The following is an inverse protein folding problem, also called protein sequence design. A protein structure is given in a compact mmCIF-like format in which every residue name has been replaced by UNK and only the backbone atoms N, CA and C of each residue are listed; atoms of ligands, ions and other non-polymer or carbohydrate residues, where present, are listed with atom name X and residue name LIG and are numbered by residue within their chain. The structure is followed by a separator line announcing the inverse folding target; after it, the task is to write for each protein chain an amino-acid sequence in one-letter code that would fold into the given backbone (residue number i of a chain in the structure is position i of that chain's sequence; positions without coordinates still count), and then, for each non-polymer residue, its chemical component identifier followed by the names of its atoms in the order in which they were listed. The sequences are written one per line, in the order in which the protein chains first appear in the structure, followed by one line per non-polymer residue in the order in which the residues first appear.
data_IF_669550405244
#
_entry.id   IF_669550405244
#
_cell.length_a   1.000
_cell.length_b   1.000
_cell.length_c   1.000
_cell.angle_alpha   90.00
_cell.angle_beta   90.00
_cell.angle_gamma   90.00
#
_symmetry.space_group_name_H-M   'P 1'
#
loop_
_entity.id
_entity.type
_entity.pdbx_description
1 polymer ?
#
# COMPACT_ATOMS: atom_id res chain seq x y z
N UNK A 1 -49.42 58.70 16.65
CA UNK A 1 -49.98 57.39 16.68
C UNK A 1 -48.34 56.52 16.56
N UNK A 2 -47.86 56.18 17.34
CA UNK A 2 -46.37 56.11 17.19
C UNK A 2 -46.14 54.44 16.91
N UNK A 3 -45.78 54.41 15.60
CA UNK A 3 -45.43 53.09 15.44
C UNK A 3 -44.06 52.24 15.55
N UNK A 4 -44.15 51.29 16.81
CA UNK A 4 -42.87 50.51 17.00
C UNK A 4 -41.67 49.90 16.24
N UNK A 5 -41.18 50.33 15.96
CA UNK A 5 -39.57 50.07 15.15
C UNK A 5 -38.72 49.00 15.96
N UNK A 6 -39.02 47.78 16.50
CA UNK A 6 -38.07 47.03 16.97
C UNK A 6 -37.95 46.07 16.21
N UNK A 7 -36.71 46.51 15.56
CA UNK A 7 -35.58 45.54 14.65
C UNK A 7 -34.30 44.58 15.65
N UNK A 8 -34.48 43.66 16.43
CA UNK A 8 -33.59 43.24 17.15
C UNK A 8 -32.54 41.94 15.71
N UNK A 9 -32.05 42.62 15.26
CA UNK A 9 -30.74 41.54 14.81
C UNK A 9 -29.76 41.27 15.38
N UNK A 10 -30.18 39.94 15.79
CA UNK A 10 -28.83 39.20 16.15
C UNK A 10 -28.68 38.63 15.43
N UNK A 11 -27.06 39.40 14.67
CA UNK A 11 -26.23 38.08 13.94
C UNK A 11 -25.67 36.88 14.82
N UNK A 12 -26.50 35.85 14.42
CA UNK A 12 -26.06 34.59 15.30
C UNK A 12 -25.00 33.90 13.96
N UNK A 13 -23.18 34.24 14.47
CA UNK A 13 -22.47 34.07 13.67
C UNK A 13 -21.62 32.76 14.43
N UNK A 14 -22.82 32.36 14.66
CA UNK A 14 -21.98 31.33 15.39
C UNK A 14 -22.92 30.02 14.60
N UNK A 15 -21.76 29.65 13.61
CA UNK A 15 -22.07 28.33 12.75
C UNK A 15 -21.51 26.92 13.99
N UNK A 16 -22.53 26.46 14.77
CA UNK A 16 -21.85 25.60 15.94
C UNK A 16 -21.68 24.03 14.67
N UNK A 17 -20.45 23.64 15.15
CA UNK A 17 -20.61 22.80 14.37
C UNK A 17 -21.15 21.80 14.62
N UNK A 18 -21.82 21.60 15.42
CA UNK A 18 -23.23 20.70 15.25
C UNK A 18 -24.28 20.91 14.61
N UNK A 19 -24.89 21.98 14.41
CA UNK A 19 -25.24 22.42 12.97
C UNK A 19 -24.83 21.73 11.89
N UNK A 20 -23.54 21.90 11.53
CA UNK A 20 -23.11 20.78 9.91
C UNK A 20 -23.48 19.82 10.53
N UNK A 21 -23.49 18.51 11.44
CA UNK A 21 -23.27 17.93 11.47
C UNK A 21 -24.71 17.30 12.38
N UNK A 22 -26.01 18.06 11.92
CA UNK A 22 -27.28 17.88 12.70
C UNK A 22 -27.80 16.25 12.01
N UNK A 23 -28.34 15.83 13.43
CA UNK A 23 -29.04 14.29 13.56
C UNK A 23 -30.11 14.49 12.28
N UNK A 24 -30.53 13.80 11.11
CA UNK A 24 -31.38 13.88 10.24
C UNK A 24 -31.37 13.56 8.62
N UNK A 25 -30.02 13.79 8.47
CA UNK A 25 -30.34 14.00 6.90
C UNK A 25 -29.09 13.19 6.82
N UNK A 26 -29.20 11.83 6.50
CA UNK A 26 -28.03 11.10 5.60
C UNK A 26 -27.80 11.45 4.40
N UNK A 27 -26.56 12.15 3.92
CA UNK A 27 -26.09 12.66 3.00
C UNK A 27 -25.50 11.69 2.29
N UNK A 28 -26.27 10.73 1.96
CA UNK A 28 -25.76 9.17 0.89
C UNK A 28 -25.01 10.13 -0.05
N UNK A 29 -23.67 9.97 -0.66
CA UNK A 29 -22.94 10.11 -1.80
C UNK A 29 -23.01 8.94 -2.51
N UNK A 30 -23.74 9.32 -3.75
CA UNK A 30 -24.03 7.72 -4.40
C UNK A 30 -22.81 8.11 -5.70
N UNK A 31 -21.73 6.98 -5.65
CA UNK A 31 -20.62 7.09 -6.36
C UNK A 31 -20.80 6.81 -7.86
N UNK A 32 -20.19 7.13 -9.00
CA UNK A 32 -20.29 6.95 -10.40
C UNK A 32 -20.51 5.65 -10.54
N UNK A 33 -20.30 4.23 -9.90
CA UNK A 33 -20.91 2.87 -9.58
C UNK A 33 -21.98 2.36 -9.04
N UNK A 34 -22.64 3.65 -8.53
CA UNK A 34 -24.30 3.45 -8.29
C UNK A 34 -24.00 2.96 -6.75
N UNK A 35 -23.35 3.12 -5.96
CA UNK A 35 -23.13 2.43 -4.56
C UNK A 35 -23.22 3.35 -3.61
N UNK A 36 -24.41 3.66 -2.78
CA UNK A 36 -24.61 4.45 -1.65
C UNK A 36 -23.49 4.29 -0.53
N UNK A 37 -23.05 4.93 -0.31
CA UNK A 37 -21.73 4.91 0.75
C UNK A 37 -21.99 5.95 1.62
N UNK A 38 -22.58 5.67 2.88
CA UNK A 38 -22.74 6.03 4.14
C UNK A 38 -21.71 6.99 4.80
N UNK A 39 -22.05 7.85 5.26
CA UNK A 39 -21.12 9.29 5.70
C UNK A 39 -20.24 7.98 6.87
N UNK A 40 -20.40 7.36 7.74
CA UNK A 40 -19.87 6.27 8.18
C UNK A 40 -18.82 5.45 7.59
N UNK A 41 -19.13 5.03 6.84
CA UNK A 41 -18.15 4.40 5.82
C UNK A 41 -17.05 5.20 5.04
N UNK A 42 -17.32 6.41 4.70
CA UNK A 42 -16.85 7.39 3.96
C UNK A 42 -15.73 7.95 4.85
N UNK A 43 -16.07 8.32 6.03
CA UNK A 43 -14.81 8.51 7.19
C UNK A 43 -13.92 7.17 7.68
N UNK A 44 -14.65 6.07 7.55
CA UNK A 44 -13.45 5.08 7.84
C UNK A 44 -12.63 4.63 6.59
N UNK A 45 -13.07 4.65 5.40
CA UNK A 45 -12.10 5.21 3.98
C UNK A 45 -11.43 6.30 4.06
N UNK A 46 -11.75 6.96 4.11
CA UNK A 46 -10.94 8.05 4.51
C UNK A 46 -9.97 8.05 5.73
N UNK A 47 -9.88 7.38 6.86
CA UNK A 47 -9.32 7.31 7.77
C UNK A 47 -7.75 5.98 7.70
N UNK A 48 -8.68 5.26 6.76
CA UNK A 48 -7.92 4.03 6.39
C UNK A 48 -6.39 4.49 5.60
N UNK A 49 -7.32 5.16 4.58
CA UNK A 49 -6.23 5.75 3.12
C UNK A 49 -5.40 6.29 3.66
N UNK A 50 -5.83 7.37 4.71
CA UNK A 50 -4.87 8.46 5.49
C UNK A 50 -3.62 7.50 6.38
N UNK A 51 -3.67 6.76 7.38
CA UNK A 51 -2.67 5.93 7.67
C UNK A 51 -1.89 4.64 6.43
N UNK A 52 -2.42 4.57 5.70
CA UNK A 52 -1.82 4.09 4.68
C UNK A 52 -0.85 4.88 3.72
N UNK A 53 -0.94 6.29 3.57
CA UNK A 53 0.02 7.39 3.32
C UNK A 53 0.65 7.49 4.31
N UNK A 54 0.69 7.81 5.82
CA UNK A 54 1.03 8.71 6.17
C UNK A 54 2.45 7.11 6.31
N UNK A 55 2.17 6.23 7.07
CA UNK A 55 3.16 4.65 6.88
C UNK A 55 3.73 4.83 5.93
N UNK A 56 3.31 4.94 4.72
CA UNK A 56 4.18 4.18 3.40
C UNK A 56 4.99 5.58 2.87
N UNK A 57 4.84 6.85 3.38
CA UNK A 57 5.71 7.95 2.97
C UNK A 57 6.82 8.35 4.02
N UNK A 58 6.30 7.94 5.24
CA UNK A 58 7.25 7.60 6.44
C UNK A 58 8.40 6.94 6.40
N UNK A 59 7.83 5.91 5.69
CA UNK A 59 9.20 4.86 5.84
C UNK A 59 9.72 4.56 4.83
N UNK A 60 8.96 5.47 3.13
CA UNK A 60 9.72 5.32 2.27
C UNK A 60 10.97 6.43 1.61
N UNK A 61 10.65 7.38 2.68
CA UNK A 61 11.78 8.44 2.91
C UNK A 61 13.12 7.70 3.96
N UNK A 62 13.04 6.70 4.69
CA UNK A 62 14.07 6.51 5.36
C UNK A 62 15.61 6.12 4.55
N UNK A 63 16.72 6.05 4.80
CA UNK A 63 17.65 5.61 4.38
C UNK A 63 17.93 4.17 4.72
N UNK A 64 18.36 3.81 3.45
CA UNK A 64 18.62 2.26 3.22
C UNK A 64 19.90 2.29 2.90
N UNK A 65 21.00 1.70 3.98
CA UNK A 65 22.26 1.55 3.19
C UNK A 65 22.68 -0.29 3.36
N UNK A 66 23.88 -0.09 2.65
CA UNK A 66 24.25 -2.07 2.83
C UNK A 66 25.06 -2.14 3.46
N UNK A 67 25.51 -3.12 4.47
CA UNK A 67 26.46 -3.94 5.12
C UNK A 67 26.61 -5.23 5.08
N UNK A 68 28.20 -5.61 5.17
CA UNK A 68 28.43 -6.84 5.42
C UNK A 68 29.12 -7.19 7.20
N UNK A 69 29.12 -8.57 7.15
CA UNK A 69 29.88 -8.37 8.78
C UNK A 69 31.45 -9.00 8.31
N UNK A 70 31.99 -8.40 9.05
CA UNK A 70 33.78 -8.54 8.73
C UNK A 70 33.90 -8.68 10.24
N UNK A 71 34.83 -10.08 10.67
CA UNK A 71 35.47 -10.35 11.81
C UNK A 71 34.08 -9.89 13.21
N UNK A 72 32.90 -10.09 12.82
CA UNK A 72 31.65 -9.96 13.96
C UNK A 72 31.35 -8.88 13.83
N UNK A 73 32.01 -7.49 13.09
CA UNK A 73 31.74 -6.60 13.10
C UNK A 73 30.80 -6.00 12.08
N UNK A 74 29.76 -5.19 12.34
CA UNK A 74 28.91 -4.61 11.12
C UNK A 74 29.67 -3.68 10.55
N UNK A 75 30.40 -3.73 9.33
CA UNK A 75 30.86 -2.59 8.77
C UNK A 75 29.86 -2.26 7.23
N UNK A 76 29.80 -0.70 6.96
CA UNK A 76 29.24 -0.35 6.08
C UNK A 76 29.61 -1.07 4.82
N UNK A 77 29.19 -1.60 3.59
CA UNK A 77 29.07 -2.23 2.73
C UNK A 77 29.59 -1.24 1.33
N UNK A 78 30.72 -0.76 1.02
CA UNK A 78 30.91 0.50 -0.04
C UNK A 78 32.34 -0.12 -0.98
N UNK A 79 31.94 0.20 -2.38
CA UNK A 79 31.02 1.19 -2.83
C UNK A 79 29.35 0.29 -2.46
N UNK A 80 28.44 1.35 -2.38
CA UNK A 80 27.07 0.90 -2.43
C UNK A 80 26.25 0.11 -3.55
N UNK A 81 26.37 -1.10 -3.67
CA UNK A 81 25.53 -1.76 -5.13
C UNK A 81 24.28 -0.40 -5.36
N UNK A 82 24.32 -0.58 -6.54
CA UNK A 82 23.53 0.69 -7.68
C UNK A 82 22.18 0.36 -7.00
N UNK A 83 21.30 -0.99 -7.13
CA UNK A 83 20.16 -1.42 -6.66
C UNK A 83 19.53 -1.00 -5.44
N UNK A 84 20.46 -0.55 -4.46
CA UNK A 84 20.36 -0.17 -2.74
C UNK A 84 20.19 1.45 -3.05
N UNK A 85 20.80 2.06 -4.25
CA UNK A 85 20.70 3.46 -4.48
C UNK A 85 18.97 3.88 -5.23
N UNK A 86 19.27 2.85 -5.96
CA UNK A 86 18.15 3.01 -7.37
C UNK A 86 17.58 2.03 -7.44
N UNK A 87 16.81 1.32 -6.73
CA UNK A 87 16.24 0.23 -6.91
C UNK A 87 15.72 -0.50 -8.60
N UNK A 88 14.94 1.15 -8.72
CA UNK A 88 14.24 0.47 -10.04
C UNK A 88 14.59 1.98 -11.50
N UNK A 89 14.99 1.79 -12.63
CA UNK A 89 15.62 2.80 -13.12
C UNK A 89 14.84 3.93 -13.78
N UNK A 90 13.15 3.72 -13.38
CA UNK A 90 11.85 4.06 -13.91
C UNK A 90 11.38 5.06 -12.72
N UNK A 91 12.30 4.89 -11.29
CA UNK A 91 11.16 5.62 -10.46
C UNK A 91 12.52 6.13 -9.46
N UNK A 92 12.00 6.85 -8.73
CA UNK A 92 12.99 7.20 -7.47
C UNK A 92 13.07 6.15 -6.14
N UNK A 93 13.72 6.53 -5.34
CA UNK A 93 14.14 5.33 -4.32
C UNK A 93 12.80 5.18 -3.53
N UNK A 94 12.27 6.34 -2.93
CA UNK A 94 11.32 6.64 -2.43
C UNK A 94 10.06 6.01 -2.79
N UNK A 95 9.59 6.25 -4.15
CA UNK A 95 8.59 5.92 -4.64
C UNK A 95 8.47 4.38 -5.13
N UNK A 96 9.59 3.66 -5.00
CA UNK A 96 9.84 2.64 -5.07
C UNK A 96 9.09 1.44 -3.83
N UNK A 97 9.80 2.08 -2.75
CA UNK A 97 9.91 1.45 -1.33
C UNK A 97 8.00 1.76 -1.02
N UNK A 98 7.73 3.03 -1.66
CA UNK A 98 6.12 3.38 -1.67
C UNK A 98 5.49 2.54 -2.19
N UNK A 99 5.16 2.32 -3.48
CA UNK A 99 4.51 0.96 -4.15
C UNK A 99 4.79 0.03 -3.35
N UNK A 100 6.20 -0.71 -2.56
CA UNK A 100 6.57 -1.73 -1.85
C UNK A 100 5.25 -2.23 -0.81
N UNK A 101 5.26 -1.17 -0.06
CA UNK A 101 4.80 -0.32 1.25
C UNK A 101 3.02 -0.54 0.93
N UNK A 102 2.91 0.11 0.41
CA UNK A 102 1.10 -0.14 -0.13
C UNK A 102 0.91 -1.52 -0.39
N UNK A 103 1.48 -1.92 -1.44
CA UNK A 103 1.06 -3.24 -1.61
C UNK A 103 0.98 -4.22 -0.41
N UNK A 104 2.22 -4.31 0.28
CA UNK A 104 1.98 -4.74 1.57
C UNK A 104 0.84 -4.63 2.86
N UNK A 105 0.56 -3.65 2.42
CA UNK A 105 -0.31 -3.02 3.71
C UNK A 105 -1.84 -3.13 3.07
N UNK A 106 -2.13 -3.08 1.66
CA UNK A 106 -3.19 -3.22 0.85
C UNK A 106 -3.67 -4.74 0.98
N UNK A 107 -2.91 -5.81 0.21
CA UNK A 107 -2.80 -6.51 -0.44
C UNK A 107 -2.02 -8.25 0.78
N UNK A 108 -1.80 -7.06 2.24
CA UNK A 108 -0.75 -8.11 2.60
C UNK A 108 0.67 -8.69 2.17
N UNK A 109 0.70 -8.40 0.37
CA UNK A 109 1.92 -8.94 -0.06
C UNK A 109 2.43 -7.88 -0.84
N UNK A 110 3.39 -7.90 -0.99
CA UNK A 110 4.47 -7.43 -2.02
C UNK A 110 5.27 -7.96 -2.89
N UNK A 111 5.47 -8.11 -4.24
CA UNK A 111 6.41 -8.89 -5.18
C UNK A 111 7.07 -7.78 -5.84
N UNK A 112 8.30 -7.96 -6.05
CA UNK A 112 9.50 -7.23 -6.49
C UNK A 112 10.51 -8.15 -7.32
N UNK A 113 9.95 -8.18 -8.79
CA UNK A 113 10.66 -9.01 -10.10
C UNK A 113 12.27 -8.51 -9.94
N UNK A 114 12.79 -9.02 -9.90
CA UNK A 114 14.62 -9.15 -9.94
C UNK A 114 15.22 -8.97 -11.39
N UNK A 115 15.01 -8.29 -11.75
CA UNK A 115 16.16 -8.17 -13.33
C UNK A 115 17.67 -8.83 -13.24
N UNK A 116 18.49 -9.51 -13.69
CA UNK A 116 19.73 -9.73 -13.69
C UNK A 116 20.59 -9.34 -15.11
N UNK A 117 22.04 -8.90 -15.35
CA UNK A 117 22.39 -8.86 -16.49
C UNK A 117 23.02 -10.79 -16.32
N UNK A 118 23.68 -10.51 -17.69
CA UNK A 118 24.30 -12.41 -17.98
C UNK A 118 25.32 -12.53 -16.70
N UNK A 119 26.07 -12.01 -16.26
CA UNK A 119 26.91 -12.22 -14.79
C UNK A 119 26.03 -12.61 -13.67
N UNK A 120 24.64 -12.34 -14.08
CA UNK A 120 23.79 -12.55 -12.64
C UNK A 120 23.92 -11.21 -11.42
N UNK A 121 24.18 -9.95 -12.27
CA UNK A 121 24.29 -8.82 -10.74
C UNK A 121 22.85 -8.73 -10.92
N UNK A 122 22.20 -8.08 -10.07
CA UNK A 122 21.15 -7.05 -10.30
C UNK A 122 21.12 -5.54 -10.20
N UNK A 123 19.90 -5.81 -11.71
CA UNK A 123 20.26 -4.62 -12.28
C UNK A 123 19.19 -3.52 -12.38
N UNK A 124 17.77 -4.17 -11.98
CA UNK A 124 16.85 -3.82 -12.14
C UNK A 124 15.95 -4.29 -10.80
N UNK A 125 14.88 -3.74 -9.95
CA UNK A 125 13.53 -4.22 -8.94
C UNK A 125 12.47 -3.29 -9.29
N UNK A 126 11.54 -3.87 -9.98
CA UNK A 126 9.96 -3.94 -10.51
C UNK A 126 9.52 -4.31 -9.69
N UNK A 127 8.72 -3.17 -8.73
CA UNK A 127 7.56 -3.29 -8.04
C UNK A 127 6.41 -3.95 -8.99
N UNK A 128 5.66 -5.24 -8.71
CA UNK A 128 4.59 -5.92 -9.75
C UNK A 128 3.29 -5.95 -8.90
N UNK A 129 1.87 -5.13 -9.59
CA UNK A 129 0.93 -5.02 -8.65
C UNK A 129 0.45 -6.98 -8.56
N UNK A 130 0.17 -6.93 -6.79
CA UNK A 130 0.04 -8.13 -6.04
C UNK A 130 -1.08 -9.20 -6.67
N UNK A 131 -2.18 -8.37 -7.59
CA UNK A 131 -3.46 -8.88 -8.11
C UNK A 131 -3.28 -9.37 -9.15
N UNK A 132 -2.04 -8.87 -9.72
CA UNK A 132 -1.51 -9.21 -11.14
C UNK A 132 -0.72 -10.76 -10.72
N UNK A 133 -0.32 -11.31 -9.49
CA UNK A 133 0.45 -11.89 -9.26
C UNK A 133 0.01 -13.40 -8.75
N UNK A 134 0.03 -14.82 -9.53
CA UNK A 134 -0.71 -15.91 -8.91
C UNK A 134 0.50 -16.57 -8.17
N UNK A 135 0.75 -16.95 -7.20
CA UNK A 135 1.78 -17.71 -6.52
C UNK A 135 1.53 -19.54 -6.04
N UNK A 136 2.21 -20.33 -7.08
CA UNK A 136 2.03 -21.58 -6.94
C UNK A 136 2.79 -22.58 -6.65
N UNK A 137 2.98 -23.54 -6.62
CA UNK A 137 4.04 -24.49 -6.24
C UNK A 137 4.03 -25.45 -7.87
N UNK A 138 5.09 -25.74 -8.24
CA UNK A 138 5.66 -26.60 -9.24
C UNK A 138 5.15 -28.00 -8.19
N UNK A 139 4.85 -28.49 -9.54
CA UNK A 139 4.39 -30.20 -9.27
C UNK A 139 5.19 -31.18 -8.59
N UNK A 140 6.23 -30.61 -10.18
CA UNK A 140 7.49 -31.43 -9.72
C UNK A 140 8.95 -31.09 -9.28
N UNK A 141 9.20 -29.90 -9.14
CA UNK A 141 10.17 -29.68 -8.55
C UNK A 141 10.04 -29.32 -6.99
N UNK A 142 8.78 -29.09 -6.68
CA UNK A 142 7.99 -28.22 -5.54
C UNK A 142 8.81 -27.37 -5.36
N UNK A 143 9.33 -26.38 -5.97
CA UNK A 143 9.96 -24.62 -5.84
C UNK A 143 8.47 -23.89 -5.85
N UNK A 144 8.30 -22.91 -5.47
CA UNK A 144 7.34 -22.11 -5.22
C UNK A 144 7.96 -21.01 -7.08
N UNK A 145 6.93 -20.97 -7.60
CA UNK A 145 6.70 -20.22 -8.90
C UNK A 145 5.46 -19.16 -8.73
N UNK A 146 6.11 -17.85 -9.26
CA UNK A 146 5.28 -16.83 -9.65
C UNK A 146 4.59 -16.70 -11.24
N UNK A 147 3.28 -16.72 -11.27
CA UNK A 147 2.49 -16.56 -12.82
C UNK A 147 2.08 -15.23 -12.78
N UNK A 148 2.91 -14.57 -13.78
CA UNK A 148 2.46 -13.24 -13.41
C UNK A 148 1.30 -13.28 -14.42
N UNK A 149 0.14 -12.66 -14.99
CA UNK A 149 -0.82 -12.17 -15.85
C UNK A 149 -1.87 -13.40 -15.97
N UNK A 150 -1.92 -14.88 -15.30
CA UNK A 150 -1.81 -15.72 -15.13
C UNK A 150 -1.69 -16.76 -16.81
N UNK A 151 -0.49 -16.05 -17.51
CA UNK A 151 -0.40 -16.86 -18.63
C UNK A 151 0.96 -17.77 -17.68
N UNK A 152 1.11 -18.74 -18.47
CA UNK A 152 1.75 -19.91 -18.40
C UNK A 152 3.65 -19.46 -19.11
N UNK A 153 3.34 -18.24 -19.96
CA UNK A 153 4.56 -17.83 -20.93
C UNK A 153 5.22 -16.84 -19.76
N UNK A 154 4.77 -16.25 -18.23
CA UNK A 154 5.31 -15.37 -17.82
C UNK A 154 5.34 -15.99 -16.28
N UNK A 155 6.35 -17.26 -16.14
CA UNK A 155 6.52 -17.91 -14.94
C UNK A 155 7.61 -17.60 -14.73
N UNK A 156 7.83 -16.45 -13.83
CA UNK A 156 9.11 -15.90 -12.88
C UNK A 156 9.30 -17.40 -11.45
N UNK A 157 10.79 -17.19 -11.34
CA UNK A 157 11.33 -18.54 -10.33
C UNK A 157 11.45 -17.82 -8.98
N UNK A 158 11.57 -18.70 -8.28
CA UNK A 158 11.73 -17.60 -6.62
C UNK A 158 13.27 -16.88 -6.34
N UNK A 159 13.54 -17.36 -7.49
CA UNK A 159 15.12 -16.56 -7.53
C UNK A 159 15.11 -14.86 -8.53
N UNK A 160 14.52 -15.06 -9.03
CA UNK A 160 14.02 -13.70 -9.44
C UNK A 160 12.70 -12.97 -9.29
N UNK A 161 12.45 -13.36 -8.32
CA UNK A 161 11.10 -12.85 -7.47
C UNK A 161 11.23 -12.49 -5.56
N UNK A 162 11.19 -11.42 -5.43
CA UNK A 162 11.15 -11.10 -3.67
C UNK A 162 9.82 -11.03 -3.62
N UNK A 163 9.15 -11.68 -2.68
CA UNK A 163 7.51 -11.85 -2.51
C UNK A 163 7.82 -11.44 -1.07
N UNK A 164 7.28 -10.29 -0.14
CA UNK A 164 7.31 -9.80 1.30
C UNK A 164 6.08 -10.04 1.62
N UNK A 165 5.67 -10.68 2.57
CA UNK A 165 4.67 -11.28 3.44
C UNK A 165 3.89 -10.00 4.59
N UNK A 166 3.10 -9.86 4.97
CA UNK A 166 2.91 -9.74 6.32
C UNK A 166 2.47 -10.58 6.99
N UNK A 167 1.35 -11.31 7.56
CA UNK A 167 0.71 -12.09 8.38
C UNK A 167 0.41 -12.96 7.37
N UNK A 168 0.91 -14.18 7.49
CA UNK A 168 0.92 -15.28 6.40
C UNK A 168 0.67 -16.98 7.42
N UNK A 169 -0.79 -17.79 7.06
CA UNK A 169 -1.55 -18.45 7.93
C UNK A 169 -0.72 -19.83 7.41
N UNK A 170 -0.17 -20.81 8.12
CA UNK A 170 0.83 -21.81 8.05
C UNK A 170 -0.35 -22.78 6.79
N UNK A 171 1.03 -23.12 6.11
CA UNK A 171 0.42 -23.88 4.51
C UNK A 171 0.36 -22.69 3.49
N UNK A 172 -0.33 -21.33 3.49
CA UNK A 172 -0.63 -20.76 2.56
C UNK A 172 0.64 -20.56 1.95
N UNK A 173 0.95 -19.79 0.76
CA UNK A 173 1.49 -19.13 -0.26
C UNK A 173 1.83 -18.20 0.22
N UNK A 174 0.63 -17.31 0.20
CA UNK A 174 -0.36 -16.20 0.01
C UNK A 174 0.12 -15.10 1.73
N UNK A 175 0.75 -13.80 1.66
CA UNK A 175 -0.06 -13.21 2.96
C UNK A 175 -1.58 -13.19 2.97
N UNK A 176 -1.89 -12.52 4.33
CA UNK A 176 -3.57 -12.58 4.19
C UNK A 176 -3.56 -11.00 3.49
N UNK A 177 -4.34 -10.25 3.43
CA UNK A 177 -5.36 -9.10 2.63
C UNK A 177 -5.66 -8.66 4.21
N UNK A 178 -5.38 -7.27 4.79
CA UNK A 178 -6.28 -6.70 6.12
C UNK A 178 -7.45 -6.35 5.01
N UNK A 179 -7.36 -5.63 4.09
CA UNK A 179 -8.73 -5.50 3.05
C UNK A 179 -10.07 -6.01 3.05
N UNK A 180 -9.38 -7.31 2.74
CA UNK A 180 -10.23 -8.71 2.76
C UNK A 180 -10.73 -9.11 3.88
N UNK A 181 -10.43 -9.41 5.18
CA UNK A 181 -10.67 -9.57 6.43
C UNK A 181 -11.22 -8.29 6.95
N UNK A 182 -11.49 -7.00 6.65
CA UNK A 182 -12.02 -5.59 6.99
C UNK A 182 -12.99 -6.00 6.84
N UNK A 183 -13.88 -6.04 5.44
CA UNK A 183 -14.88 -6.13 4.50
C UNK A 183 -15.69 -7.31 5.05
N UNK A 184 -15.64 -8.36 5.62
CA UNK A 184 -16.59 -9.16 6.34
C UNK A 184 -16.98 -8.75 7.62
N UNK A 185 -16.48 -7.76 8.05
CA UNK A 185 -16.69 -6.96 9.44
C UNK A 185 -17.32 -5.56 9.69
N UNK A 186 -17.70 -4.92 8.12
CA UNK A 186 -18.10 -3.94 8.05
C UNK A 186 -19.74 -4.17 7.33
#
# INVERSE_FOLDING_TARGET
MLGNLSGSGKEERAISFQSVWGAGDSFAFTTEAGTNIDQNQAIKINAFYACVLLISDTISTLPVDSFIRRDGDRVPYRPQPAWVQRPDVDLLRSEHYQQVLISLLLDGNAFVRVFRDNSGQVINLVVIDPTRVTVTRNKVTREIEYIIDGSNENIVSKRDMIQITEMRKAGELRGMSRVTELKDNL
#
